data_IF_873732195522
#
_entry.id   IF_873732195522
#
_cell.length_a   1.000
_cell.length_b   1.000
_cell.length_c   1.000
_cell.angle_alpha   90.00
_cell.angle_beta   90.00
_cell.angle_gamma   90.00
#
_symmetry.space_group_name_H-M   'P 1'
#
loop_
_entity.id
_entity.type
_entity.pdbx_description
1 polymer ?
#
# COMPACT_ATOMS: atom_id res chain seq x y z
N UNK A 1 -23.26 70.99 -25.96
CA UNK A 1 -22.11 71.57 -25.61
C UNK A 1 -21.43 70.19 -25.88
N UNK A 2 -21.80 68.98 -24.80
CA UNK A 2 -20.94 67.76 -24.53
C UNK A 2 -20.48 67.10 -26.20
N UNK A 3 -21.66 67.23 -27.04
CA UNK A 3 -21.15 66.62 -28.87
C UNK A 3 -20.16 67.30 -29.73
N UNK A 4 -19.86 68.93 -29.19
CA UNK A 4 -19.25 69.48 -29.70
C UNK A 4 -17.54 69.60 -28.96
N UNK A 5 -17.28 69.29 -27.82
CA UNK A 5 -16.21 68.93 -26.84
C UNK A 5 -15.23 67.71 -27.50
N UNK A 6 -16.61 66.67 -27.71
CA UNK A 6 -15.84 64.96 -28.25
C UNK A 6 -15.92 65.73 -29.64
N UNK A 7 -16.75 66.10 -30.23
CA UNK A 7 -15.97 66.68 -31.95
C UNK A 7 -14.69 67.04 -31.78
N UNK A 8 -14.19 67.95 -30.62
CA UNK A 8 -13.24 68.78 -30.85
C UNK A 8 -12.24 67.79 -30.17
N UNK A 9 -12.02 67.21 -29.22
CA UNK A 9 -11.44 66.08 -28.75
C UNK A 9 -10.71 64.82 -29.78
N UNK A 10 -11.87 64.49 -30.46
CA UNK A 10 -11.32 63.56 -31.99
C UNK A 10 -10.58 63.90 -32.83
N UNK A 11 -10.92 64.84 -33.33
CA UNK A 11 -9.80 66.34 -34.39
C UNK A 11 -8.66 66.64 -33.42
N UNK A 12 -8.34 66.49 -32.25
CA UNK A 12 -7.02 66.80 -31.82
C UNK A 12 -6.19 65.67 -31.64
N UNK A 13 -7.25 64.61 -31.44
CA UNK A 13 -6.10 63.03 -31.37
C UNK A 13 -6.02 62.82 -33.02
N UNK A 14 -6.66 62.90 -33.92
CA UNK A 14 -6.20 62.77 -34.87
C UNK A 14 -5.14 64.00 -35.64
N UNK A 15 -5.08 64.96 -35.45
CA UNK A 15 -3.61 65.87 -35.38
C UNK A 15 -2.29 64.82 -35.36
N UNK A 16 -2.58 64.49 -33.64
CA UNK A 16 -1.37 63.66 -33.16
C UNK A 16 -0.22 62.62 -33.60
N UNK A 17 -1.30 61.98 -34.55
CA UNK A 17 -0.68 60.96 -35.22
C UNK A 17 -0.43 60.50 -36.60
N UNK A 18 -0.33 61.91 -37.05
CA UNK A 18 0.71 62.56 -38.49
C UNK A 18 1.71 62.61 -38.10
N UNK A 19 2.58 62.80 -36.73
CA UNK A 19 3.80 63.01 -36.79
C UNK A 19 4.35 61.90 -36.81
N UNK A 20 4.93 61.01 -38.28
CA UNK A 20 6.07 60.33 -38.33
C UNK A 20 7.42 60.38 -38.23
N UNK A 21 8.34 60.21 -37.15
CA UNK A 21 9.51 59.79 -36.90
C UNK A 21 9.75 59.24 -38.36
N UNK A 22 10.87 60.24 -39.02
CA UNK A 22 11.76 59.84 -40.05
C UNK A 22 13.05 59.32 -39.30
N UNK A 23 12.98 57.91 -39.49
CA UNK A 23 13.82 57.18 -38.93
C UNK A 23 15.63 57.53 -39.70
N UNK A 24 16.42 58.32 -38.33
CA UNK A 24 17.69 59.18 -39.06
C UNK A 24 18.42 58.01 -38.61
N UNK A 25 18.45 56.76 -38.19
CA UNK A 25 19.81 56.07 -38.92
C UNK A 25 20.06 55.46 -39.76
N UNK A 26 21.65 55.89 -40.66
CA UNK A 26 21.68 55.67 -41.38
C UNK A 26 22.70 54.60 -41.71
N UNK A 27 22.33 53.61 -42.37
CA UNK A 27 22.10 52.13 -42.42
C UNK A 27 23.94 51.80 -43.15
N UNK A 28 25.29 51.82 -42.77
CA UNK A 28 26.41 51.64 -43.21
C UNK A 28 26.53 50.40 -43.75
N UNK A 29 26.19 49.80 -45.09
CA UNK A 29 26.37 48.51 -45.42
C UNK A 29 27.83 48.14 -45.47
N UNK A 30 28.44 46.84 -44.91
CA UNK A 30 29.72 46.53 -44.56
C UNK A 30 29.51 45.46 -45.82
N UNK A 31 31.04 46.56 -46.65
CA UNK A 31 30.99 45.69 -48.51
C UNK A 31 32.16 44.91 -48.13
N UNK A 32 32.28 44.49 -47.17
CA UNK A 32 33.94 44.41 -46.55
C UNK A 32 33.92 42.69 -47.39
N UNK A 33 34.80 41.84 -48.62
CA UNK A 33 34.55 40.96 -48.83
C UNK A 33 34.97 39.79 -48.07
N UNK A 34 34.05 39.48 -47.46
CA UNK A 34 34.42 37.78 -46.97
C UNK A 34 35.20 36.84 -47.60
N UNK A 35 35.73 36.37 -47.25
CA UNK A 35 36.28 35.05 -47.95
C UNK A 35 35.37 34.02 -47.60
N UNK A 36 34.31 33.43 -48.92
CA UNK A 36 33.67 32.18 -49.12
C UNK A 36 33.96 31.11 -48.44
N UNK A 37 33.71 30.17 -47.44
CA UNK A 37 34.52 28.98 -47.10
C UNK A 37 33.54 28.32 -47.97
N UNK A 38 34.52 27.54 -48.39
CA UNK A 38 34.27 26.04 -49.01
C UNK A 38 33.68 24.97 -48.11
N UNK A 39 32.74 24.16 -47.83
CA UNK A 39 32.41 23.12 -47.57
C UNK A 39 32.55 22.43 -48.62
N UNK A 40 33.89 21.47 -48.12
CA UNK A 40 34.13 19.94 -48.88
C UNK A 40 33.18 18.77 -48.19
N UNK A 41 33.01 17.95 -48.99
CA UNK A 41 32.66 16.91 -48.80
C UNK A 41 33.41 15.95 -47.45
N UNK A 42 34.60 16.34 -47.27
CA UNK A 42 35.28 16.00 -45.80
C UNK A 42 35.04 16.69 -44.89
N UNK A 43 34.74 17.65 -45.13
CA UNK A 43 34.28 18.46 -43.52
C UNK A 43 32.94 17.99 -43.05
N UNK A 44 32.31 17.75 -44.08
CA UNK A 44 30.71 16.91 -43.70
C UNK A 44 30.94 15.63 -43.24
N UNK A 45 31.78 15.11 -43.72
CA UNK A 45 31.92 13.83 -42.83
C UNK A 45 32.20 13.55 -41.53
N UNK A 46 32.65 14.22 -40.68
CA UNK A 46 32.45 14.26 -39.56
C UNK A 46 31.18 14.58 -38.82
N UNK A 47 29.92 15.12 -39.11
CA UNK A 47 28.84 15.89 -39.01
C UNK A 47 28.20 14.19 -39.34
N UNK A 48 28.51 13.97 -40.64
CA UNK A 48 27.35 12.35 -40.91
C UNK A 48 27.66 11.39 -40.20
N UNK A 49 28.93 10.98 -39.46
CA UNK A 49 28.96 10.41 -38.53
C UNK A 49 28.47 10.54 -37.07
N UNK A 50 28.29 11.59 -36.87
CA UNK A 50 27.68 11.97 -35.68
C UNK A 50 26.20 11.39 -35.09
N UNK A 51 25.98 10.87 -34.42
CA UNK A 51 24.69 10.43 -33.92
C UNK A 51 23.96 11.13 -33.56
N UNK A 52 24.39 12.66 -33.46
CA UNK A 52 23.42 13.58 -33.09
C UNK A 52 22.30 14.10 -33.85
N UNK A 53 23.13 14.24 -35.43
CA UNK A 53 22.45 14.61 -36.94
C UNK A 53 21.91 13.83 -37.45
N UNK A 54 21.48 12.24 -36.95
CA UNK A 54 20.15 11.19 -37.46
C UNK A 54 19.22 11.78 -37.66
N UNK A 55 18.60 12.87 -38.76
CA UNK A 55 17.28 13.10 -38.38
C UNK A 55 16.25 12.07 -39.70
N UNK A 56 16.17 10.69 -39.45
CA UNK A 56 15.13 9.84 -39.74
C UNK A 56 14.25 10.06 -38.85
N UNK A 57 13.38 10.30 -38.98
CA UNK A 57 12.23 10.31 -37.94
C UNK A 57 12.05 8.30 -37.99
N UNK A 58 13.18 7.60 -36.85
CA UNK A 58 12.24 6.54 -36.68
C UNK A 58 10.91 6.17 -36.99
N UNK A 59 10.26 5.57 -38.03
CA UNK A 59 9.71 4.99 -38.50
C UNK A 59 8.81 4.17 -37.24
N UNK A 60 8.26 3.96 -35.80
CA UNK A 60 8.09 3.54 -34.94
C UNK A 60 7.85 2.21 -35.72
N UNK A 61 8.96 1.84 -35.00
CA UNK A 61 9.04 0.20 -35.64
C UNK A 61 7.71 -0.70 -35.63
N UNK A 62 7.61 -1.10 -36.27
CA UNK A 62 6.19 -1.24 -36.42
C UNK A 62 6.16 -2.73 -35.70
N UNK A 63 6.50 -2.77 -34.30
CA UNK A 63 6.93 -4.47 -33.77
C UNK A 63 5.12 -4.76 -33.35
N UNK A 64 5.41 -6.39 -33.78
CA UNK A 64 4.91 -7.32 -33.84
C UNK A 64 4.06 -6.98 -32.49
N UNK A 65 4.75 -6.45 -31.91
CA UNK A 65 3.67 -5.87 -30.37
C UNK A 65 3.03 -4.86 -30.10
N UNK A 66 2.91 -4.01 -31.04
CA UNK A 66 2.05 -2.68 -31.18
C UNK A 66 1.08 -2.93 -32.44
N UNK A 67 1.67 -3.87 -32.95
CA UNK A 67 0.58 -4.59 -33.94
C UNK A 67 -0.49 -5.23 -33.38
N UNK A 68 0.20 -5.63 -32.09
CA UNK A 68 -0.77 -6.88 -31.35
C UNK A 68 -1.75 -6.41 -30.64
N UNK A 69 -1.33 -5.06 -29.92
CA UNK A 69 -2.49 -4.19 -28.71
C UNK A 69 -3.47 -3.41 -29.79
N UNK A 70 -2.60 -3.34 -30.82
CA UNK A 70 -3.68 -2.18 -32.17
C UNK A 70 -4.46 -3.10 -32.35
N UNK A 71 -4.42 -4.57 -32.44
CA UNK A 71 -5.19 -5.55 -33.03
C UNK A 71 -6.24 -5.93 -31.62
N UNK A 72 -5.50 -6.17 -30.63
CA UNK A 72 -6.16 -6.32 -29.85
C UNK A 72 -7.34 -5.42 -29.04
N UNK A 73 -7.02 -3.72 -28.64
CA UNK A 73 -7.41 -3.21 -28.56
C UNK A 73 -9.02 -2.88 -29.44
N UNK A 74 -8.68 -2.93 -30.40
CA UNK A 74 -9.83 -3.22 -31.61
C UNK A 74 -10.78 -4.34 -31.20
N UNK A 75 -10.30 -5.50 -31.19
CA UNK A 75 -11.28 -6.52 -30.55
C UNK A 75 -12.23 -5.73 -29.60
N UNK A 76 -11.56 -5.65 -28.36
CA UNK A 76 -11.81 -4.82 -27.06
C UNK A 76 -12.85 -3.87 -26.92
N UNK A 77 -12.69 -2.89 -27.84
CA UNK A 77 -13.48 -1.61 -28.37
C UNK A 77 -14.43 -1.98 -29.14
N UNK A 78 -14.66 -3.00 -29.97
CA UNK A 78 -15.60 -3.94 -30.40
C UNK A 78 -16.55 -4.69 -29.67
N UNK A 79 -15.96 -5.35 -28.63
CA UNK A 79 -16.86 -6.19 -27.76
C UNK A 79 -17.85 -4.89 -26.95
N UNK A 80 -17.27 -3.91 -26.63
CA UNK A 80 -17.71 -3.02 -25.60
C UNK A 80 -19.06 -2.13 -26.29
N UNK A 81 -18.46 -1.81 -27.42
CA UNK A 81 -19.13 -1.39 -28.28
C UNK A 81 -20.39 -2.16 -28.54
N UNK A 82 -20.44 -3.35 -29.12
CA UNK A 82 -21.20 -4.25 -28.71
C UNK A 82 -22.21 -4.87 -27.77
N UNK A 83 -21.34 -4.27 -26.59
CA UNK A 83 -22.36 -4.70 -25.22
C UNK A 83 -22.88 -3.41 -24.29
N UNK A 84 -22.51 -2.18 -24.59
CA UNK A 84 -22.63 -1.08 -24.57
C UNK A 84 -22.92 0.09 -25.45
N UNK A 85 -23.32 -0.03 -26.98
CA UNK A 85 -23.40 0.69 -28.19
C UNK A 85 -24.02 0.51 -28.51
N UNK A 86 -26.03 0.39 -27.33
CA UNK A 86 -26.88 0.87 -27.70
C UNK A 86 -27.40 1.39 -29.09
N UNK A 87 -27.34 0.58 -30.24
CA UNK A 87 -28.35 0.82 -31.42
C UNK A 87 -29.23 -0.40 -32.31
N UNK A 88 -30.51 -0.49 -31.51
CA UNK A 88 -31.19 -1.29 -32.14
C UNK A 88 -31.34 -2.97 -32.11
N UNK A 89 -30.57 -3.19 -31.18
CA UNK A 89 -31.32 -5.32 -30.63
C UNK A 89 -32.89 -5.03 -30.79
N UNK A 90 -33.19 -5.23 -32.03
CA UNK A 90 -34.43 -5.90 -32.07
C UNK A 90 -34.90 -7.35 -31.04
N UNK A 91 -35.96 -6.78 -30.68
CA UNK A 91 -36.39 -8.18 -29.70
C UNK A 91 -35.99 -8.39 -28.05
N UNK A 92 -35.95 -9.89 -27.75
CA UNK A 92 -35.91 -10.06 -26.44
C UNK A 92 -34.05 -9.81 -26.23
N UNK A 93 -33.89 -9.90 -26.96
CA UNK A 93 -32.15 -10.26 -26.68
C UNK A 93 -31.64 -8.28 -26.30
N UNK A 94 -32.31 -7.43 -26.53
CA UNK A 94 -32.52 -6.16 -25.57
C UNK A 94 -32.80 -6.06 -24.36
N UNK A 95 -33.82 -6.87 -24.02
CA UNK A 95 -33.90 -6.69 -22.42
C UNK A 95 -33.00 -7.31 -21.88
N UNK A 96 -32.60 -8.64 -22.04
CA UNK A 96 -31.20 -9.34 -21.82
C UNK A 96 -29.98 -8.62 -21.77
N UNK A 97 -29.24 -8.24 -22.59
CA UNK A 97 -28.04 -7.06 -22.56
C UNK A 97 -28.80 -6.17 -21.78
N UNK A 98 -29.67 -5.45 -21.65
CA UNK A 98 -29.77 -4.23 -20.78
C UNK A 98 -29.92 -4.94 -19.43
N UNK A 99 -30.18 -6.21 -18.97
CA UNK A 99 -30.70 -6.56 -18.00
C UNK A 99 -28.91 -7.04 -17.22
N UNK A 100 -28.17 -7.57 -18.15
CA UNK A 100 -26.52 -7.86 -18.22
C UNK A 100 -25.86 -6.56 -17.41
N UNK A 101 -25.73 -5.95 -17.08
CA UNK A 101 -25.06 -4.77 -16.38
C UNK A 101 -25.54 -4.94 -15.12
N UNK A 102 -26.63 -4.99 -14.75
CA UNK A 102 -27.32 -5.03 -13.84
C UNK A 102 -27.07 -6.43 -12.87
N UNK A 103 -27.39 -7.82 -13.66
CA UNK A 103 -26.80 -9.14 -13.10
C UNK A 103 -25.29 -8.85 -12.19
N UNK A 104 -24.40 -8.29 -13.61
CA UNK A 104 -23.08 -8.39 -13.34
C UNK A 104 -22.36 -7.55 -12.10
N UNK A 105 -23.10 -6.39 -11.71
CA UNK A 105 -22.98 -5.43 -10.37
C UNK A 105 -23.49 -6.32 -9.38
N UNK A 106 -24.56 -7.05 -9.33
CA UNK A 106 -25.35 -8.03 -8.48
C UNK A 106 -23.97 -9.07 -7.87
N UNK A 107 -23.67 -9.85 -9.11
CA UNK A 107 -22.84 -10.79 -9.03
C UNK A 107 -21.33 -10.14 -8.35
N UNK A 108 -20.97 -9.60 -8.46
CA UNK A 108 -19.60 -8.47 -8.02
C UNK A 108 -20.20 -8.15 -6.92
N UNK A 109 -20.92 -7.89 -6.08
CA UNK A 109 -21.66 -7.85 -5.07
C UNK A 109 -21.39 -8.51 -4.30
N UNK A 110 -22.16 -10.04 -4.18
CA UNK A 110 -22.19 -11.02 -4.15
C UNK A 110 -20.57 -11.57 -3.82
N UNK A 111 -19.85 -11.43 -4.65
CA UNK A 111 -18.49 -12.02 -4.41
C UNK A 111 -17.90 -10.67 -3.59
N UNK A 112 -17.68 -10.10 -3.76
CA UNK A 112 -16.90 -8.97 -2.45
C UNK A 112 -17.31 -9.57 -1.45
N UNK A 113 -18.85 -9.43 -1.14
CA UNK A 113 -19.55 -9.99 0.25
C UNK A 113 -19.01 -11.33 0.74
N UNK A 114 -18.56 -12.38 -0.49
CA UNK A 114 -18.67 -13.95 -0.26
C UNK A 114 -16.99 -13.64 0.13
N UNK A 115 -16.18 -12.88 -0.43
CA UNK A 115 -14.87 -12.47 -0.21
C UNK A 115 -14.64 -12.13 0.60
N UNK A 116 -15.49 -10.90 1.34
CA UNK A 116 -15.21 -10.05 2.81
C UNK A 116 -15.18 -10.98 4.34
N UNK A 117 -16.60 -12.16 3.96
CA UNK A 117 -16.77 -13.34 4.69
C UNK A 117 -16.17 -14.14 4.82
N UNK A 118 -15.64 -14.83 3.53
CA UNK A 118 -14.49 -16.00 3.63
C UNK A 118 -13.08 -15.41 4.00
N UNK A 119 -12.44 -13.96 3.90
CA UNK A 119 -11.30 -13.77 4.30
C UNK A 119 -11.30 -13.18 5.85
N UNK A 120 -12.64 -13.17 6.74
CA UNK A 120 -13.30 -13.09 8.06
C UNK A 120 -13.41 -14.72 8.43
N UNK A 121 -13.40 -15.69 7.68
CA UNK A 121 -14.23 -17.11 8.25
C UNK A 121 -12.36 -17.36 9.04
N UNK A 122 -11.48 -17.27 8.45
CA UNK A 122 -9.64 -17.87 9.18
C UNK A 122 -9.94 -16.83 10.69
N UNK A 123 -10.69 -16.13 10.86
CA UNK A 123 -10.32 -15.15 11.72
C UNK A 123 -11.65 -15.05 12.97
N UNK A 124 -12.68 -15.43 12.42
CA UNK A 124 -14.30 -15.51 13.03
C UNK A 124 -15.01 -16.50 12.81
N UNK A 125 -14.53 -17.43 13.82
CA UNK A 125 -15.61 -18.27 13.95
C UNK A 125 -15.54 -18.85 15.48
N UNK A 126 -15.30 -17.98 16.28
CA UNK A 126 -15.92 -17.70 17.77
C UNK A 126 -16.60 -16.82 18.42
N UNK A 127 -16.92 -15.87 17.56
CA UNK A 127 -17.55 -14.77 18.29
C UNK A 127 -19.04 -14.58 17.68
N UNK A 128 -19.86 -15.44 18.27
CA UNK A 128 -21.05 -15.24 18.05
C UNK A 128 -21.59 -15.60 18.99
N UNK A 129 -21.86 -14.85 20.35
CA UNK A 129 -22.49 -14.05 21.39
C UNK A 129 -21.81 -13.36 22.54
N UNK A 130 -21.61 -12.21 22.80
CA UNK A 130 -22.31 -11.20 23.58
C UNK A 130 -21.88 -9.87 23.18
N UNK A 131 -22.53 -9.12 23.61
CA UNK A 131 -22.84 -7.35 23.92
C UNK A 131 -21.69 -6.70 23.98
N UNK A 132 -21.35 -5.75 23.18
CA UNK A 132 -19.98 -5.04 24.38
C UNK A 132 -18.87 -5.20 24.54
N UNK A 133 -18.26 -5.79 22.90
CA UNK A 133 -16.75 -5.75 23.01
C UNK A 133 -15.99 -4.05 22.59
N UNK A 134 -16.12 -3.87 24.09
CA UNK A 134 -14.24 -2.95 24.01
C UNK A 134 -13.93 -3.55 23.34
N UNK A 135 -12.48 -3.11 22.34
CA UNK A 135 -11.41 -3.51 21.27
C UNK A 135 -10.17 -4.28 22.66
N UNK A 136 -10.60 -5.14 23.12
CA UNK A 136 -9.06 -5.54 24.01
C UNK A 136 -8.08 -5.80 22.88
N UNK A 137 -7.12 -5.87 23.68
CA UNK A 137 -5.85 -6.10 22.70
C UNK A 137 -6.02 -7.66 22.49
N UNK A 138 -5.13 -7.74 21.58
CA UNK A 138 -4.98 -9.51 21.55
C UNK A 138 -4.58 -10.06 21.86
N UNK A 139 -2.70 -9.70 23.46
CA UNK A 139 -3.08 -10.08 24.59
C UNK A 139 -4.19 -10.61 25.56
N UNK A 140 -5.27 -9.52 25.67
CA UNK A 140 -6.39 -9.42 26.34
C UNK A 140 -7.38 -10.33 26.36
N UNK A 141 -7.63 -10.43 25.06
CA UNK A 141 -8.61 -11.10 24.83
C UNK A 141 -8.20 -12.94 24.44
N UNK A 142 -6.64 -13.10 24.65
CA UNK A 142 -5.86 -14.39 25.03
C UNK A 142 -5.89 -14.72 26.45
N UNK A 143 -5.87 -13.65 27.52
CA UNK A 143 -5.70 -13.87 28.69
C UNK A 143 -6.89 -14.51 29.31
N UNK A 144 -7.93 -13.49 28.85
CA UNK A 144 -9.22 -13.23 29.43
C UNK A 144 -10.18 -14.12 29.10
N UNK A 145 -10.26 -14.85 27.39
CA UNK A 145 -11.25 -15.32 26.84
C UNK A 145 -11.25 -16.85 25.88
N UNK A 146 -9.54 -16.58 25.84
CA UNK A 146 -8.83 -17.99 25.40
C UNK A 146 -8.52 -19.34 25.97
N UNK A 147 -8.92 -20.32 25.73
CA UNK A 147 -8.23 -21.94 26.08
C UNK A 147 -7.09 -21.64 25.76
N UNK A 148 -5.89 -20.72 25.93
CA UNK A 148 -4.46 -21.06 25.94
C UNK A 148 -3.63 -22.01 25.64
N UNK A 149 -4.36 -23.26 26.61
CA UNK A 149 -3.52 -24.87 26.71
C UNK A 149 -4.26 -25.32 25.10
N UNK A 150 -5.34 -24.84 24.44
CA UNK A 150 -5.51 -25.47 23.17
C UNK A 150 -4.72 -24.56 22.34
N UNK A 151 -4.40 -22.99 22.55
CA UNK A 151 -3.53 -22.54 21.41
C UNK A 151 -2.10 -23.13 21.52
N UNK A 152 -1.69 -23.75 22.94
CA UNK A 152 -0.18 -24.13 22.85
C UNK A 152 -0.33 -25.40 22.08
N UNK A 153 -1.09 -25.89 21.94
CA UNK A 153 -1.61 -26.87 21.40
C UNK A 153 -1.43 -27.26 20.05
N UNK A 154 -2.40 -26.35 19.47
CA UNK A 154 -2.15 -25.73 17.52
C UNK A 154 -0.97 -25.18 17.26
N UNK A 155 0.00 -24.68 17.83
CA UNK A 155 0.83 -23.85 17.75
C UNK A 155 2.05 -24.90 17.66
N UNK A 156 2.06 -26.43 18.40
CA UNK A 156 2.95 -27.30 18.27
C UNK A 156 2.71 -28.29 17.29
N UNK A 157 1.39 -28.37 16.86
CA UNK A 157 1.25 -29.10 15.58
C UNK A 157 1.70 -28.54 14.82
N UNK A 158 1.39 -27.08 14.60
CA UNK A 158 2.32 -26.02 13.35
C UNK A 158 3.23 -26.02 13.19
N UNK A 159 4.48 -26.56 14.38
CA UNK A 159 5.69 -26.49 14.54
C UNK A 159 5.79 -25.21 14.14
N UNK A 160 4.79 -24.20 14.90
CA UNK A 160 5.31 -22.91 15.38
C UNK A 160 5.66 -22.83 16.78
N UNK A 161 7.16 -23.17 17.37
CA UNK A 161 7.33 -22.77 18.43
C UNK A 161 7.51 -21.65 18.88
N UNK A 162 8.07 -20.89 18.68
CA UNK A 162 8.11 -19.59 18.53
C UNK A 162 6.65 -18.90 19.63
N UNK A 163 5.43 -19.02 18.98
CA UNK A 163 4.01 -19.06 18.86
C UNK A 163 3.72 -19.66 20.38
N UNK A 164 4.19 -20.78 20.64
CA UNK A 164 3.90 -21.55 21.55
C UNK A 164 4.46 -21.48 22.89
N UNK A 165 5.69 -20.68 22.96
CA UNK A 165 6.48 -19.67 23.73
C UNK A 165 5.53 -18.89 24.64
N UNK A 166 5.28 -17.97 23.44
CA UNK A 166 4.42 -16.75 23.93
C UNK A 166 3.16 -17.19 24.38
N UNK A 167 2.43 -18.31 23.87
CA UNK A 167 1.13 -18.56 24.55
C UNK A 167 1.89 -19.42 26.05
N UNK A 168 2.74 -19.62 26.22
CA UNK A 168 3.27 -20.38 27.39
C UNK A 168 3.47 -19.10 28.68
N UNK A 169 4.22 -18.05 27.91
CA UNK A 169 4.09 -16.96 28.99
C UNK A 169 2.77 -16.07 29.16
N UNK A 170 1.79 -16.31 28.70
CA UNK A 170 1.23 -15.68 28.41
C UNK A 170 -0.08 -16.19 29.75
N UNK A 171 -0.01 -17.93 29.91
CA UNK A 171 -0.52 -18.26 30.64
C UNK A 171 -0.04 -18.06 31.95
N UNK A 172 1.18 -18.37 32.02
CA UNK A 172 1.78 -17.55 33.45
C UNK A 172 1.72 -16.68 33.87
N UNK A 173 1.39 -15.48 32.72
CA UNK A 173 0.60 -14.06 33.76
C UNK A 173 -0.59 -14.54 34.21
N UNK A 174 -1.41 -15.17 33.42
CA UNK A 174 -3.29 -15.74 33.42
C UNK A 174 -2.82 -16.23 35.51
N UNK A 175 -2.10 -17.34 35.14
CA UNK A 175 -2.32 -17.94 36.67
C UNK A 175 -1.84 -17.46 37.36
N UNK A 176 -0.50 -16.24 37.90
CA UNK A 176 -0.47 -15.76 38.51
C UNK A 176 -1.13 -14.35 38.84
N UNK A 177 -1.87 -13.94 38.10
CA UNK A 177 -2.91 -13.09 38.01
C UNK A 177 -4.48 -13.52 39.09
N UNK A 178 -4.41 -14.72 38.72
CA UNK A 178 -5.47 -15.48 39.15
C UNK A 178 -5.47 -15.91 40.41
N UNK A 179 -4.10 -16.10 40.98
CA UNK A 179 -3.44 -16.12 42.13
C UNK A 179 -3.28 -15.55 43.25
N UNK A 180 -3.95 -13.96 42.63
CA UNK A 180 -3.25 -12.48 42.94
C UNK A 180 -1.97 -12.08 43.50
N UNK A 181 -0.94 -12.61 42.36
CA UNK A 181 0.50 -12.62 42.56
C UNK A 181 0.72 -11.51 42.26
N UNK A 182 0.22 -10.82 40.70
CA UNK A 182 0.19 -9.98 39.85
C UNK A 182 -1.01 -9.21 39.60
N UNK A 183 -1.32 -8.19 39.71
CA UNK A 183 -2.16 -7.14 38.86
C UNK A 183 -2.16 -7.25 37.24
N UNK A 184 -2.25 -7.90 36.69
CA UNK A 184 -2.31 -7.89 35.24
C UNK A 184 -2.98 -6.79 34.72
N UNK A 185 -2.56 -6.16 33.77
CA UNK A 185 -2.66 -4.48 33.06
C UNK A 185 -2.50 -4.63 31.94
N UNK A 186 -2.79 -3.99 30.56
CA UNK A 186 -2.29 -4.24 29.36
C UNK A 186 -1.07 -3.67 29.42
N UNK A 187 -1.12 -2.15 30.35
CA UNK A 187 -0.26 -0.93 30.31
C UNK A 187 1.12 -1.55 31.04
N UNK A 188 0.93 -2.69 31.57
CA UNK A 188 2.23 -2.95 32.53
C UNK A 188 3.25 -3.68 31.41
N UNK A 189 4.68 -3.23 31.73
CA UNK A 189 5.85 -3.87 31.31
C UNK A 189 6.06 -5.47 32.00
N UNK A 190 6.94 -6.00 31.09
CA UNK A 190 7.53 -7.29 31.84
C UNK A 190 8.25 -6.86 32.74
N UNK A 191 8.85 -5.78 33.56
CA UNK A 191 9.65 -5.37 34.26
C UNK A 191 8.77 -5.12 35.19
N UNK A 192 7.97 -4.37 35.44
CA UNK A 192 6.91 -4.01 35.90
C UNK A 192 5.99 -5.20 36.85
N UNK A 193 5.86 -6.49 36.11
CA UNK A 193 4.96 -7.74 36.76
C UNK A 193 6.88 -8.01 37.46
N UNK A 194 7.57 -8.03 37.06
CA UNK A 194 9.39 -8.96 38.17
C UNK A 194 9.16 -7.83 39.37
N UNK A 195 8.91 -6.64 39.62
CA UNK A 195 8.98 -5.76 40.75
C UNK A 195 7.71 -5.97 41.50
N UNK A 196 6.82 -6.37 41.51
CA UNK A 196 5.50 -6.71 41.93
C UNK A 196 5.83 -8.11 42.13
N UNK A 197 6.36 -9.00 41.69
CA UNK A 197 6.67 -10.24 42.53
C UNK A 197 8.32 -10.48 43.04
N UNK A 198 8.86 -9.07 43.36
CA UNK A 198 10.17 -9.15 44.38
C UNK A 198 10.08 -9.57 45.47
N UNK A 199 8.99 -10.20 45.90
CA UNK A 199 8.69 -10.48 47.68
C UNK A 199 8.57 -12.13 47.57
N UNK A 200 8.23 -12.72 46.38
CA UNK A 200 7.71 -13.72 45.76
C UNK A 200 8.75 -14.64 45.72
N UNK A 201 8.72 -15.94 46.21
CA UNK A 201 9.71 -17.13 46.02
C UNK A 201 9.69 -17.27 44.24
N UNK A 202 8.75 -16.86 43.96
CA UNK A 202 8.82 -16.98 42.53
C UNK A 202 9.14 -15.85 41.37
N UNK A 203 9.79 -14.67 42.41
CA UNK A 203 10.60 -14.19 41.60
C UNK A 203 12.05 -14.45 40.34
N UNK A 204 12.74 -15.40 40.77
CA UNK A 204 14.00 -16.26 39.98
C UNK A 204 13.36 -16.31 39.24
N UNK A 205 12.23 -17.45 39.20
CA UNK A 205 12.07 -18.37 38.26
C UNK A 205 11.20 -17.43 37.10
N UNK A 206 10.62 -16.31 37.63
CA UNK A 206 9.71 -15.54 36.38
C UNK A 206 10.99 -14.80 35.58
N UNK A 207 11.92 -14.10 36.71
CA UNK A 207 13.18 -13.74 35.67
C UNK A 207 13.63 -14.56 34.56
N UNK A 208 13.65 -16.11 35.12
CA UNK A 208 14.55 -16.77 34.01
C UNK A 208 13.40 -16.75 32.86
N UNK A 209 12.10 -17.26 32.83
CA UNK A 209 11.24 -16.96 31.61
C UNK A 209 10.70 -15.90 31.23
N UNK A 210 11.08 -14.61 31.55
CA UNK A 210 10.71 -13.36 31.12
C UNK A 210 12.02 -13.59 30.08
N UNK A 211 13.56 -13.33 30.32
CA UNK A 211 14.42 -13.24 29.43
C UNK A 211 14.19 -14.18 28.69
N UNK A 212 13.71 -15.50 28.60
CA UNK A 212 13.41 -16.49 27.53
C UNK A 212 12.66 -16.27 26.68
N UNK A 213 11.54 -15.34 27.17
CA UNK A 213 10.27 -14.65 26.51
C UNK A 213 11.10 -13.88 25.67
N UNK A 214 11.80 -12.89 26.20
CA UNK A 214 12.06 -11.84 25.31
C UNK A 214 13.25 -11.97 24.24
N UNK A 215 14.00 -12.61 24.48
CA UNK A 215 14.87 -12.96 23.94
C UNK A 215 14.16 -14.11 22.67
N UNK A 216 13.45 -14.49 22.86
CA UNK A 216 12.61 -16.08 21.50
C UNK A 216 11.79 -15.04 20.76
N UNK A 217 11.09 -13.90 21.41
CA UNK A 217 9.75 -13.25 20.90
C UNK A 217 10.44 -11.77 20.15
N UNK A 218 10.53 -11.06 21.08
CA UNK A 218 10.98 -9.64 20.56
C UNK A 218 12.76 -10.08 20.26
N UNK A 219 13.39 -10.66 19.89
CA UNK A 219 14.88 -11.36 19.69
C UNK A 219 15.22 -11.32 18.18
N UNK A 220 13.94 -11.79 18.00
CA UNK A 220 13.80 -13.05 16.08
C UNK A 220 14.68 -13.97 16.30
N UNK A 221 14.75 -14.53 17.08
CA UNK A 221 15.95 -15.38 17.29
C UNK A 221 15.09 -17.06 16.62
N UNK A 222 15.99 -17.67 15.47
CA UNK A 222 14.74 -19.15 14.93
C UNK A 222 15.08 -20.09 15.75
N UNK A 223 13.90 -20.83 16.52
CA UNK A 223 13.80 -21.71 17.89
C UNK A 223 13.70 -23.06 17.02
N UNK A 224 14.85 -23.67 17.32
CA UNK A 224 14.24 -25.20 16.97
C UNK A 224 13.69 -26.16 17.64
N UNK A 225 13.16 -27.17 17.47
CA UNK A 225 12.81 -28.43 18.63
C UNK A 225 13.28 -28.32 20.03
N UNK A 226 14.66 -28.56 19.47
CA UNK A 226 15.48 -28.86 20.84
C UNK A 226 15.68 -27.80 21.85
N UNK A 227 16.18 -26.21 21.23
CA UNK A 227 16.00 -25.08 22.07
C UNK A 227 15.00 -25.35 22.54
N UNK A 228 13.51 -25.33 21.79
CA UNK A 228 11.84 -25.31 21.89
C UNK A 228 11.83 -26.10 23.33
N UNK A 229 11.92 -27.23 23.53
CA UNK A 229 11.94 -28.44 24.68
C UNK A 229 12.75 -28.11 26.04
N UNK A 230 13.71 -26.94 25.68
CA UNK A 230 14.78 -26.48 26.87
C UNK A 230 13.78 -25.44 27.29
N UNK A 231 13.37 -24.88 26.68
CA UNK A 231 12.82 -23.47 26.78
C UNK A 231 11.67 -23.50 27.94
N UNK A 232 10.44 -24.58 27.05
CA UNK A 232 9.35 -25.18 27.74
C UNK A 232 9.85 -25.68 28.63
N UNK A 233 10.62 -26.49 29.28
CA UNK A 233 10.83 -26.91 30.63
C UNK A 233 10.99 -26.19 31.61
N UNK A 234 11.49 -25.17 31.25
CA UNK A 234 11.44 -23.85 32.07
C UNK A 234 10.19 -23.17 32.71
N UNK A 235 9.21 -22.86 31.52
CA UNK A 235 8.21 -22.75 31.82
C UNK A 235 7.47 -23.65 32.61
N UNK A 236 7.39 -24.57 32.38
CA UNK A 236 6.43 -25.81 32.61
C UNK A 236 6.63 -25.90 34.16
N UNK A 237 8.08 -25.78 34.34
CA UNK A 237 8.72 -25.64 35.83
C UNK A 237 7.88 -24.58 36.88
N UNK A 238 7.88 -23.47 36.11
CA UNK A 238 7.43 -22.55 37.02
C UNK A 238 5.80 -22.74 36.71
N UNK A 239 4.97 -23.09 36.29
CA UNK A 239 3.58 -23.22 35.76
C UNK A 239 3.35 -24.19 36.87
N UNK A 240 4.18 -25.91 36.94
CA UNK A 240 4.07 -26.71 38.08
C UNK A 240 4.18 -25.61 39.48
N UNK A 241 4.90 -24.93 39.56
CA UNK A 241 5.22 -24.33 41.29
C UNK A 241 4.02 -24.03 41.93
N UNK A 242 3.34 -23.23 40.76
CA UNK A 242 1.98 -22.36 40.65
C UNK A 242 0.97 -22.93 40.99
N UNK A 243 0.75 -23.61 40.51
CA UNK A 243 -0.31 -24.70 40.48
C UNK A 243 -0.53 -25.71 41.41
N UNK A 244 0.42 -26.35 41.86
CA UNK A 244 0.27 -26.93 42.87
C UNK A 244 0.87 -26.75 44.68
N UNK A 245 -0.11 -25.98 44.60
CA UNK A 245 -0.28 -24.69 45.98
C UNK A 245 -1.48 -24.50 46.04
#
# INVERSE_FOLDING_TARGET
MQKLLFSLLICITFSISAYSFQDSTNVEYDDASMPVQKITEEDLQSYKDDSSYNYTLEKADNSWWEKFKTWLYSYWLRFFQWLFGGEKAVGYLSAFLGLLPYLLLVILIVVAVLFFLKTNMNSISLSKKNKSAVTLSEEENIIKNEDIQQLIKNALEDKNYRLAIRYYYLYILKIMSEKDLIDWQLQKTNDDYQKELSNSTYAKPFVTITRLYDYIWYGDFAIDETKYNKAAAEFIKLQNSITKK
#
